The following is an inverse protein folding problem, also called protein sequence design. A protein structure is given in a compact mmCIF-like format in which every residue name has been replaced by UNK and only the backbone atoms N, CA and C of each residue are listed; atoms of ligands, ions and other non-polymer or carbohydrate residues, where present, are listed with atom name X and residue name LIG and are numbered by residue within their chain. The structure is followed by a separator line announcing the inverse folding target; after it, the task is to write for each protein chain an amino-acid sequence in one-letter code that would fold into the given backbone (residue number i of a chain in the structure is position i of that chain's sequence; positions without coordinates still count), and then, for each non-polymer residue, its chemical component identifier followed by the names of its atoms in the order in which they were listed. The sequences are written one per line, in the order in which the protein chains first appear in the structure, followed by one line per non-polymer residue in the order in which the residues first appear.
data_IF_590290243107
#
_entry.id   IF_590290243107
#
_cell.length_a   1.000
_cell.length_b   1.000
_cell.length_c   1.000
_cell.angle_alpha   90.00
_cell.angle_beta   90.00
_cell.angle_gamma   90.00
#
_symmetry.space_group_name_H-M   'P 1'
#
loop_
_entity.id
_entity.type
_entity.pdbx_description
1 polymer ?
#
# COMPACT_ATOMS: atom_id res chain seq x y z
N UNK A 1 1.26 21.32 11.48
CA UNK A 1 0.73 20.53 10.49
C UNK A 1 -0.34 19.74 10.66
N UNK A 2 -1.36 19.19 9.76
CA UNK A 2 -2.62 18.00 9.72
C UNK A 2 -1.40 16.34 9.95
N UNK A 3 -2.52 15.98 10.43
CA UNK A 3 -2.48 14.51 10.45
C UNK A 3 -2.93 13.89 9.49
N UNK A 4 -2.26 13.24 8.82
CA UNK A 4 -2.77 12.11 7.25
C UNK A 4 -2.41 10.58 7.55
N UNK A 5 -3.39 9.73 6.71
CA UNK A 5 -3.16 8.58 6.59
C UNK A 5 -3.02 8.58 4.63
N UNK A 6 -1.85 8.12 4.65
CA UNK A 6 -1.62 7.48 3.02
C UNK A 6 -2.15 6.54 2.98
N UNK A 7 -2.86 6.42 1.75
CA UNK A 7 -3.61 5.23 1.04
C UNK A 7 -2.86 4.90 -0.30
N UNK A 8 -2.06 3.98 -0.23
CA UNK A 8 -1.46 3.24 -1.76
C UNK A 8 -2.81 2.32 -2.07
N UNK A 9 -2.88 2.92 -3.44
CA UNK A 9 -4.36 2.05 -4.49
C UNK A 9 -5.53 2.05 -4.03
N UNK A 10 -5.68 3.79 -3.56
CA UNK A 10 -6.77 4.33 -3.39
C UNK A 10 -8.16 4.42 -4.29
N UNK A 11 -7.76 4.18 -5.20
CA UNK A 11 -8.86 4.00 -6.65
C UNK A 11 -9.26 2.47 -6.16
N UNK A 12 -8.49 1.29 -5.44
CA UNK A 12 -9.46 0.22 -5.53
C UNK A 12 -10.48 -0.35 -4.75
N UNK A 13 -11.02 -1.53 -4.75
CA UNK A 13 -12.21 -1.45 -4.17
C UNK A 13 -11.52 -1.12 -2.48
N UNK A 14 -10.62 -1.50 -1.84
CA UNK A 14 -10.09 -1.66 -0.43
C UNK A 14 -10.08 0.05 -0.49
N UNK A 15 -8.95 0.47 -0.67
CA UNK A 15 -8.32 1.89 -0.84
C UNK A 15 -9.54 2.76 -0.70
N UNK A 16 -10.49 3.01 -1.97
CA UNK A 16 -11.66 3.55 -1.84
C UNK A 16 -12.50 3.34 -0.56
N UNK A 17 -12.75 1.91 0.02
CA UNK A 17 -13.55 1.87 0.89
C UNK A 17 -13.20 2.67 2.22
N UNK A 18 -12.01 2.15 2.32
CA UNK A 18 -10.89 2.79 3.81
C UNK A 18 -11.39 4.50 3.71
N UNK A 19 -11.14 5.33 2.36
CA UNK A 19 -10.90 6.68 2.10
C UNK A 19 -12.05 6.91 3.08
N UNK A 20 -13.03 6.53 1.71
CA UNK A 20 -14.68 6.61 2.54
C UNK A 20 -14.81 6.52 4.27
N UNK A 21 -14.50 5.85 4.96
CA UNK A 21 -14.30 5.16 6.27
C UNK A 21 -13.41 6.25 7.34
N UNK A 22 -12.37 6.47 6.47
CA UNK A 22 -11.36 8.02 7.04
C UNK A 22 -12.36 9.77 7.41
N UNK A 23 -12.91 9.41 6.30
CA UNK A 23 -14.03 11.02 5.93
C UNK A 23 -15.27 10.24 7.12
N UNK A 24 -15.95 9.62 6.65
CA UNK A 24 -16.77 9.49 7.75
C UNK A 24 -16.73 9.45 9.33
N UNK A 25 -15.17 9.02 10.17
CA UNK A 25 -14.46 8.93 10.98
C UNK A 25 -13.58 10.78 11.58
N UNK A 26 -14.14 11.65 10.62
CA UNK A 26 -12.83 13.01 10.57
C UNK A 26 -11.93 12.94 10.81
N UNK A 27 -11.18 11.73 10.07
CA UNK A 27 -10.23 11.54 9.69
C UNK A 27 -9.56 12.36 8.09
N UNK A 28 -8.40 12.87 8.10
CA UNK A 28 -8.06 12.83 7.01
C UNK A 28 -6.99 12.00 5.73
N UNK A 29 -6.59 12.31 4.92
CA UNK A 29 -6.33 11.69 4.19
C UNK A 29 -5.26 11.66 2.81
N UNK A 30 -4.53 11.29 2.35
CA UNK A 30 -3.77 11.48 1.42
C UNK A 30 -3.67 9.84 0.50
N UNK A 31 -4.02 10.13 -0.99
CA UNK A 31 -4.46 9.57 -1.52
C UNK A 31 -3.49 8.96 -3.14
N UNK A 32 -2.95 7.94 -3.49
CA UNK A 32 -2.07 7.63 -4.08
C UNK A 32 -2.54 6.41 -4.65
N UNK A 33 -2.53 6.90 -6.27
CA UNK A 33 -2.77 5.71 -7.44
C UNK A 33 -2.46 6.34 -8.77
N UNK A 34 -2.32 5.49 -9.99
CA UNK A 34 -1.92 5.81 -11.16
C UNK A 34 -3.10 6.29 -11.92
N UNK A 35 -4.33 6.16 -11.83
CA UNK A 35 -5.34 6.95 -12.79
C UNK A 35 -5.99 8.05 -11.99
N UNK A 36 -4.87 9.23 -12.92
CA UNK A 36 -5.48 10.28 -11.96
C UNK A 36 -7.17 10.64 -12.10
N UNK A 37 -7.99 10.33 -12.85
CA UNK A 37 -9.21 10.90 -13.66
C UNK A 37 -10.11 10.44 -12.13
N UNK A 38 -9.65 9.16 -11.57
CA UNK A 38 -10.43 8.09 -10.54
C UNK A 38 -9.91 8.47 -8.97
N UNK A 39 -8.70 9.38 -9.19
CA UNK A 39 -8.21 10.05 -7.82
C UNK A 39 -8.51 11.43 -7.71
N UNK A 40 -8.84 12.16 -9.03
CA UNK A 40 -9.45 13.49 -8.62
C UNK A 40 -10.86 13.50 -8.31
N UNK A 41 -11.82 12.18 -9.22
CA UNK A 41 -12.98 12.08 -8.52
C UNK A 41 -12.99 11.78 -7.01
N UNK A 42 -12.42 11.12 -6.40
CA UNK A 42 -12.59 10.56 -5.49
C UNK A 42 -12.17 11.75 -4.00
N UNK A 43 -11.18 12.48 -4.76
CA UNK A 43 -10.09 13.63 -3.71
C UNK A 43 -11.77 14.52 -3.82
N UNK A 44 -12.57 15.36 -4.81
CA UNK A 44 -13.55 16.20 -5.41
C UNK A 44 -14.24 15.94 -3.87
N UNK A 45 -14.80 14.33 -3.98
CA UNK A 45 -15.80 13.61 -3.09
C UNK A 45 -15.37 13.63 -1.73
N UNK A 46 -14.25 13.56 -1.47
CA UNK A 46 -14.31 13.46 0.18
C UNK A 46 -13.34 14.76 0.89
N UNK A 47 -12.62 15.83 -0.32
CA UNK A 47 -11.72 16.61 0.15
C UNK A 47 -10.28 16.14 0.50
N UNK A 48 -9.88 15.08 0.38
CA UNK A 48 -8.22 14.83 -0.07
C UNK A 48 -7.58 14.92 -0.85
N UNK A 49 -6.14 15.19 -0.37
CA UNK A 49 -5.01 15.52 -0.93
C UNK A 49 -4.76 14.41 -2.01
N UNK A 50 -4.00 14.37 -3.28
CA UNK A 50 -3.68 13.10 -3.88
C UNK A 50 -2.35 13.44 -4.75
N UNK A 51 -1.54 12.40 -4.74
CA UNK A 51 -0.43 12.30 -5.69
C UNK A 51 -1.10 10.80 -6.87
N UNK A 52 -0.68 11.31 -7.90
CA UNK A 52 -0.81 10.29 -9.28
C UNK A 52 0.76 9.55 -8.92
N UNK A 53 1.04 8.37 -8.71
CA UNK A 53 2.33 7.85 -8.74
C UNK A 53 1.94 6.16 -8.90
N UNK A 54 2.67 5.80 -9.82
CA UNK A 54 3.23 4.36 -10.06
C UNK A 54 3.83 3.85 -9.43
N UNK A 55 4.09 2.79 -8.54
CA UNK A 55 4.37 2.40 -7.48
C UNK A 55 5.55 1.31 -8.18
N UNK A 56 5.74 0.69 -9.46
CA UNK A 56 6.39 0.30 -10.36
C UNK A 56 7.70 1.26 -10.69
N UNK A 57 7.36 2.27 -10.77
CA UNK A 57 8.14 3.43 -11.50
C UNK A 57 9.00 3.77 -10.52
N UNK A 58 10.34 4.34 -11.01
CA UNK A 58 11.76 4.79 -9.99
C UNK A 58 11.50 5.89 -9.45
N UNK A 59 11.71 6.46 -7.68
CA UNK A 59 11.60 7.68 -7.65
C UNK A 59 10.00 8.00 -7.28
N UNK A 60 9.26 7.11 -7.55
CA UNK A 60 7.19 7.31 -6.53
C UNK A 60 7.46 7.59 -5.46
N UNK A 61 8.64 7.54 -4.72
CA UNK A 61 8.49 7.84 -3.00
C UNK A 61 9.16 9.20 -3.29
N UNK A 62 9.73 10.22 -3.49
CA UNK A 62 10.13 10.93 -3.87
C UNK A 62 8.97 12.11 -4.21
N UNK A 63 8.18 11.92 -5.25
CA UNK A 63 7.07 12.87 -5.55
C UNK A 63 6.45 12.38 -4.57
N UNK A 64 6.01 11.29 -3.74
CA UNK A 64 4.67 11.36 -2.54
C UNK A 64 5.46 12.11 -1.34
N UNK A 65 6.56 11.88 -0.95
CA UNK A 65 7.57 12.73 -0.15
C UNK A 65 6.97 14.72 -0.59
N UNK A 66 7.55 14.57 -1.88
CA UNK A 66 7.25 16.06 -2.33
C UNK A 66 6.01 17.03 -1.94
N UNK A 67 4.84 15.96 -2.12
CA UNK A 67 3.53 16.10 -2.68
C UNK A 67 2.96 16.18 -0.58
N UNK A 68 3.28 15.55 0.04
CA UNK A 68 2.72 15.25 1.31
C UNK A 68 3.64 15.74 2.59
N UNK A 69 4.96 16.48 2.18
CA UNK A 69 5.99 17.55 2.86
C UNK A 69 5.10 18.66 3.60
N UNK A 70 4.18 19.03 4.07
CA UNK A 70 3.44 19.63 5.12
C UNK A 70 2.38 19.11 5.94
N UNK A 71 2.48 17.70 5.91
CA UNK A 71 1.67 17.07 6.44
C UNK A 71 2.56 15.87 7.21
N UNK A 72 1.70 15.77 8.42
CA UNK A 72 2.40 14.85 9.54
C UNK A 72 1.27 13.29 8.95
N UNK A 73 2.55 12.27 8.90
CA UNK A 73 2.27 11.27 8.17
C UNK A 73 1.75 10.03 9.71
N UNK A 74 0.66 9.75 9.84
CA UNK A 74 0.43 9.41 11.12
C UNK A 74 -0.14 7.86 10.87
N UNK A 75 -0.34 7.29 9.08
CA UNK A 75 -1.02 5.69 8.86
C UNK A 75 -0.45 5.87 7.55
N UNK A 76 0.04 4.58 7.10
CA UNK A 76 -0.07 4.05 6.09
C UNK A 76 -0.48 2.58 5.76
N UNK A 77 -1.57 2.95 4.63
CA UNK A 77 -2.27 1.36 4.16
C UNK A 77 -1.91 0.89 2.71
N UNK A 78 -0.90 -0.41 2.74
CA UNK A 78 -0.80 -0.85 1.16
C UNK A 78 -1.70 -1.55 0.93
N UNK A 79 -3.31 -0.66 -0.30
CA UNK A 79 -4.03 -1.13 -0.32
C UNK A 79 -3.60 -2.23 -2.19
N UNK A 80 -2.43 -1.88 -2.89
CA UNK A 80 -2.33 -2.03 -4.01
C UNK A 80 -1.64 -3.96 -4.08
N UNK A 81 -2.24 -4.11 -5.02
CA UNK A 81 -1.61 -6.05 -5.48
C UNK A 81 -2.90 -6.18 -6.78
N UNK A 82 -2.60 -7.63 -7.17
CA UNK A 82 -2.77 -8.06 -8.86
C UNK A 82 -2.98 -9.34 -8.26
N UNK A 83 -3.61 -9.93 -8.92
CA UNK A 83 -3.82 -11.51 -8.70
C UNK A 83 -3.49 -12.19 -10.36
N UNK A 84 -2.54 -12.54 -10.42
CA UNK A 84 -2.67 -13.77 -11.25
C UNK A 84 -2.43 -15.39 -11.27
N UNK A 85 -3.34 -16.02 -12.30
CA UNK A 85 -3.66 -17.30 -11.61
C UNK A 85 -2.94 -18.00 -12.65
N UNK A 86 -2.19 -18.72 -12.20
CA UNK A 86 -1.48 -19.84 -13.41
C UNK A 86 -0.65 -21.14 -12.83
N UNK A 87 -0.98 -22.61 -13.42
CA UNK A 87 -1.10 -23.69 -13.06
C UNK A 87 0.64 -23.58 -12.90
N UNK A 88 1.44 -24.17 -11.76
CA UNK A 88 2.95 -23.98 -11.71
C UNK A 88 3.89 -24.57 -12.57
N UNK A 89 3.49 -25.52 -13.98
CA UNK A 89 4.39 -25.52 -14.75
C UNK A 89 4.32 -24.41 -15.69
N UNK A 90 3.37 -23.55 -15.79
CA UNK A 90 3.29 -22.04 -16.65
C UNK A 90 3.84 -20.88 -16.24
N UNK A 91 4.45 -20.98 -15.26
CA UNK A 91 4.50 -19.94 -14.16
C UNK A 91 5.99 -19.68 -14.53
N UNK A 92 6.56 -18.04 -14.73
CA UNK A 92 8.07 -17.48 -15.27
C UNK A 92 8.12 -17.54 -14.01
N UNK A 93 10.12 -17.24 -14.14
CA UNK A 93 10.25 -15.85 -13.71
C UNK A 93 10.18 -14.45 -13.19
N UNK A 94 9.84 -14.23 -14.70
CA UNK A 94 9.17 -12.75 -15.01
C UNK A 94 7.86 -12.71 -14.02
N UNK A 95 7.05 -13.55 -13.92
CA UNK A 95 5.88 -13.60 -13.64
C UNK A 95 5.69 -12.84 -11.90
N UNK A 96 6.62 -14.13 -11.54
CA UNK A 96 7.14 -13.81 -10.09
C UNK A 96 7.56 -12.43 -9.93
N UNK A 97 8.43 -11.84 -10.42
CA UNK A 97 9.65 -10.95 -10.15
C UNK A 97 8.87 -10.33 -10.47
N UNK A 98 7.48 -9.83 -11.53
CA UNK A 98 6.37 -8.78 -11.99
C UNK A 98 5.45 -8.66 -10.31
N UNK A 99 4.98 -10.03 -9.99
CA UNK A 99 4.21 -9.76 -8.66
C UNK A 99 5.00 -9.72 -7.46
N UNK A 100 6.48 -10.30 -6.89
CA UNK A 100 6.54 -9.60 -5.83
C UNK A 100 7.07 -7.94 -6.07
N UNK A 101 7.72 -7.51 -6.96
CA UNK A 101 8.03 -6.08 -7.29
C UNK A 101 6.34 -5.25 -6.93
N UNK A 102 5.36 -5.34 -7.31
CA UNK A 102 4.30 -5.20 -6.64
C UNK A 102 3.59 -5.15 -5.55
N UNK A 103 3.95 -6.19 -5.35
CA UNK A 103 3.08 -6.90 -3.80
C UNK A 103 3.60 -6.62 -2.74
N UNK A 104 5.22 -6.83 -2.96
CA UNK A 104 6.09 -6.97 -1.81
C UNK A 104 7.29 -5.47 -1.88
N UNK A 105 7.83 -5.57 -2.86
CA UNK A 105 9.02 -4.64 -2.72
C UNK A 105 8.52 -3.12 -2.68
N UNK A 106 6.99 -2.43 -3.41
CA UNK A 106 6.95 -1.52 -3.47
C UNK A 106 6.44 -1.43 -2.01
N UNK A 107 5.52 -2.15 -1.21
CA UNK A 107 5.03 -2.19 0.15
C UNK A 107 6.16 -1.55 0.69
N UNK A 108 7.71 -2.37 0.94
CA UNK A 108 8.80 -2.20 1.14
C UNK A 108 9.43 -0.42 1.30
N UNK A 109 9.34 -0.01 -0.19
CA UNK A 109 10.09 1.15 -0.17
C UNK A 109 8.98 2.09 0.43
N UNK A 110 7.77 1.76 0.24
CA UNK A 110 6.55 2.60 1.35
C UNK A 110 6.84 3.08 2.45
N UNK A 111 7.24 2.27 3.13
CA UNK A 111 6.96 1.54 4.40
C UNK A 111 8.73 2.55 4.92
N UNK A 112 9.96 2.01 4.10
CA UNK A 112 11.14 2.77 4.10
C UNK A 112 10.86 4.21 4.11
N UNK A 113 10.26 4.40 3.04
CA UNK A 113 9.91 5.71 2.68
C UNK A 113 9.67 6.88 3.65
N UNK A 114 8.30 6.55 4.95
CA UNK A 114 7.78 7.38 5.67
C UNK A 114 7.85 6.79 7.13
N UNK A 115 8.60 6.04 7.07
CA UNK A 115 9.30 4.81 8.49
C UNK A 115 9.28 6.22 9.44
N UNK A 116 10.07 7.63 9.23
CA UNK A 116 10.66 7.84 10.06
C UNK A 116 9.38 8.99 10.50
N UNK A 117 8.53 9.57 9.88
CA UNK A 117 7.24 10.13 10.28
C UNK A 117 6.34 9.51 10.94
N UNK A 118 6.19 7.81 10.42
CA UNK A 118 5.28 7.02 10.98
C UNK A 118 5.72 7.02 12.61
N UNK A 119 7.04 6.52 13.09
CA UNK A 119 7.67 6.55 13.89
C UNK A 119 7.57 7.64 15.20
N UNK A 120 7.78 9.03 14.37
CA UNK A 120 7.47 10.09 15.16
C UNK A 120 6.00 10.50 15.72
N UNK A 121 4.88 10.11 14.84
CA UNK A 121 3.47 10.08 14.95
C UNK A 121 3.03 9.33 15.99
N UNK A 122 3.52 8.30 15.91
CA UNK A 122 2.92 6.80 17.05
C UNK A 122 1.78 6.16 15.80
N UNK A 123 2.12 6.08 14.64
CA UNK A 123 1.88 5.88 13.40
C UNK A 123 1.34 3.89 13.35
N UNK A 124 0.64 3.74 12.35
CA UNK A 124 0.38 2.48 12.28
C UNK A 124 0.24 2.27 10.68
N UNK A 125 0.66 0.77 10.39
CA UNK A 125 0.97 0.51 9.13
C UNK A 125 0.07 -0.57 8.76
N UNK A 126 -1.03 -0.63 7.96
CA UNK A 126 -1.71 -2.02 7.36
C UNK A 126 -1.29 -2.47 5.87
N UNK A 127 -0.93 -3.93 5.84
CA UNK A 127 -0.66 -4.19 4.96
C UNK A 127 -1.87 -5.60 4.70
N UNK A 128 -2.36 -5.64 3.50
CA UNK A 128 -2.98 -6.65 2.82
C UNK A 128 -2.86 -7.61 2.75
N UNK A 129 -2.91 -9.48 3.23
CA UNK A 129 -2.43 -10.40 2.65
C UNK A 129 -3.48 -11.29 2.00
N UNK A 130 -3.53 -12.44 1.84
CA UNK A 130 -4.74 -13.50 1.42
C UNK A 130 -4.77 -14.70 2.16
N UNK A 131 -5.96 -14.93 2.03
CA UNK A 131 -6.31 -16.39 2.80
C UNK A 131 -5.56 -17.53 1.20
N UNK A 132 -5.11 -17.16 0.76
CA UNK A 132 -3.94 -17.59 -0.70
C UNK A 132 -2.29 -18.28 0.36
N UNK A 133 -2.33 -17.25 1.59
CA UNK A 133 -1.00 -17.25 2.12
C UNK A 133 -0.86 -18.69 3.21
N UNK A 134 -2.07 -18.68 3.07
CA UNK A 134 -2.06 -19.85 4.64
C UNK A 134 -2.97 -21.02 4.15
N UNK A 135 -3.36 -20.94 3.74
CA UNK A 135 -4.40 -22.11 2.40
C UNK A 135 -3.94 -22.40 1.22
N UNK A 136 -3.62 -23.49 0.75
CA UNK A 136 -3.11 -23.59 -0.63
C UNK A 136 -5.02 -23.46 -1.43
N UNK A 137 -4.16 -23.26 -2.64
CA UNK A 137 -5.85 -23.00 -3.89
C UNK A 137 -4.87 -23.36 -4.90
N UNK A 138 -5.62 -23.71 -5.90
CA UNK A 138 -5.17 -24.32 -7.21
C UNK A 138 -4.71 -22.79 -7.92
N UNK A 139 -3.52 -23.07 -8.79
CA UNK A 139 -3.10 -21.96 -9.73
C UNK A 139 -2.39 -20.66 -8.57
N UNK A 140 -2.56 -20.84 -7.68
CA UNK A 140 -2.39 -19.29 -6.76
C UNK A 140 -0.83 -18.94 -6.27
N UNK A 141 0.15 -19.93 -7.05
CA UNK A 141 1.28 -20.30 -6.67
C UNK A 141 2.33 -18.99 -6.33
N UNK A 142 1.50 -17.80 -7.49
CA UNK A 142 2.41 -16.71 -7.30
C UNK A 142 1.96 -15.65 -6.35
N UNK A 143 0.81 -15.43 -6.19
CA UNK A 143 0.15 -14.48 -5.10
C UNK A 143 0.32 -15.08 -3.95
N UNK A 144 0.29 -16.35 -3.69
CA UNK A 144 0.41 -16.99 -1.99
C UNK A 144 1.66 -16.65 -2.16
N UNK A 145 2.68 -16.66 -2.44
CA UNK A 145 4.35 -16.47 -2.28
C UNK A 145 4.70 -15.06 -1.69
N UNK A 146 4.03 -14.36 -2.67
CA UNK A 146 4.14 -12.87 -2.45
C UNK A 146 3.17 -12.01 -1.14
N UNK A 147 2.21 -12.86 -0.91
CA UNK A 147 1.57 -12.13 0.27
C UNK A 147 1.97 -13.01 1.90
N UNK A 148 2.49 -14.57 1.69
CA UNK A 148 3.00 -15.07 2.64
C UNK A 148 4.27 -14.18 3.21
N UNK A 149 5.24 -13.52 2.17
CA UNK A 149 6.59 -13.31 2.20
C UNK A 149 5.70 -11.61 2.81
N UNK A 150 4.16 -10.79 2.77
CA UNK A 150 3.87 -9.81 2.84
C UNK A 150 4.02 -9.67 4.76
N UNK A 151 3.45 -11.11 5.12
CA UNK A 151 3.33 -11.91 6.47
C UNK A 151 4.27 -11.78 7.21
N UNK A 152 5.64 -12.18 6.77
CA UNK A 152 6.88 -12.12 7.62
C UNK A 152 7.26 -11.04 7.72
N UNK A 153 6.90 -10.46 6.89
CA UNK A 153 7.14 -8.69 6.46
C UNK A 153 6.99 -8.19 7.77
N UNK A 154 5.36 -8.28 8.00
CA UNK A 154 4.45 -7.67 8.57
C UNK A 154 4.90 -7.76 10.37
N UNK A 155 5.15 -9.34 10.41
CA UNK A 155 5.71 -9.71 11.86
C UNK A 155 7.37 -9.20 12.28
N UNK A 156 7.91 -9.18 11.67
CA UNK A 156 9.35 -8.39 11.22
C UNK A 156 9.28 -6.79 11.66
N UNK A 157 8.68 -5.99 11.26
CA UNK A 157 8.45 -4.60 10.88
C UNK A 157 7.46 -4.16 12.47
N UNK A 158 6.97 -5.23 13.15
CA UNK A 158 6.13 -5.12 14.51
C UNK A 158 7.43 -5.42 15.50
N UNK A 159 8.32 -6.31 15.34
CA UNK A 159 9.24 -6.27 16.60
C UNK A 159 10.29 -4.82 16.23
N UNK A 160 10.55 -4.42 15.01
CA UNK A 160 11.76 -3.61 15.26
C UNK A 160 11.12 -2.12 14.56
N UNK A 161 9.60 -1.65 15.02
CA UNK A 161 9.56 -0.61 14.91
C UNK A 161 8.14 -0.33 16.54
N UNK A 162 8.51 -1.75 17.05
CA UNK A 162 8.26 -1.61 18.67
C UNK A 162 9.44 -0.57 19.96
N UNK A 163 9.07 0.24 20.71
CA UNK A 163 7.24 0.59 21.02
C UNK A 163 6.58 1.65 20.16
N UNK A 164 7.50 2.26 19.38
CA UNK A 164 6.60 3.59 18.36
C UNK A 164 6.06 3.06 17.44
#
# INVERSE_FOLDING_TARGET
MSNKHLIFGATGAIGSSLAQQLKKSGQDAHLVARNEDELKSISDNLGFTFTVADVLEDGFIDKIKSDTSEFNINGLAYCIGSIDLKPIKRVTESDLHQCMKLNLYSAIEAIKGFQDDLKTNNGSIVLFSSVAAQKGFTNHTIIASAKAALEGLTVTLAAEFAPS
#
